data_IF_346272807841
#
_entry.id   IF_346272807841
#
_cell.length_a   1.000
_cell.length_b   1.000
_cell.length_c   1.000
_cell.angle_alpha   90.00
_cell.angle_beta   90.00
_cell.angle_gamma   90.00
#
_symmetry.space_group_name_H-M   'P 1'
#
loop_
_entity.id
_entity.type
_entity.pdbx_description
1 polymer ?
#
# COMPACT_ATOMS: atom_id res chain seq x y z
N UNK A 1 -7.59 24.92 1.70
CA UNK A 1 -8.01 23.98 1.08
C UNK A 1 -6.75 22.76 1.55
N UNK A 2 -6.81 21.94 2.27
CA UNK A 2 -5.27 21.16 2.79
C UNK A 2 -6.29 19.85 3.28
N UNK A 3 -7.05 18.96 2.62
CA UNK A 3 -7.51 17.56 2.93
C UNK A 3 -6.13 16.87 3.52
N UNK A 4 -5.53 16.89 5.06
CA UNK A 4 -4.82 16.51 5.22
C UNK A 4 -5.34 14.97 5.55
N UNK A 5 -4.76 13.77 4.34
CA UNK A 5 -5.35 12.63 4.45
C UNK A 5 -4.24 12.33 4.89
N UNK A 6 -4.32 11.18 5.80
CA UNK A 6 -2.67 10.71 6.92
C UNK A 6 -2.25 9.99 5.88
N UNK A 7 -1.17 10.34 6.05
CA UNK A 7 0.30 9.62 4.67
C UNK A 7 0.31 7.86 4.87
N UNK A 8 -0.65 7.53 5.73
CA UNK A 8 -0.99 6.11 5.20
C UNK A 8 -2.47 5.90 4.65
N UNK A 9 -3.28 7.03 4.36
CA UNK A 9 -4.39 7.02 3.97
C UNK A 9 -3.88 7.26 2.09
N UNK A 10 -2.93 7.88 1.91
CA UNK A 10 -2.37 8.61 0.30
C UNK A 10 -1.72 7.38 -0.07
N UNK A 11 -0.91 6.44 0.49
CA UNK A 11 -0.40 5.29 0.32
C UNK A 11 -1.13 4.05 -0.23
N UNK A 12 -2.57 4.15 0.97
CA UNK A 12 -2.90 3.17 -0.23
C UNK A 12 -4.00 3.34 -1.10
N UNK A 13 -4.13 4.77 -0.73
CA UNK A 13 -4.71 5.26 -2.95
C UNK A 13 -3.56 5.23 -3.74
N UNK A 14 -2.13 4.94 -3.54
CA UNK A 14 -1.64 4.66 -4.46
C UNK A 14 -1.09 3.31 -4.72
N UNK A 15 -1.63 2.25 -3.57
CA UNK A 15 -0.98 1.01 -3.85
C UNK A 15 -2.51 0.77 -4.61
N UNK A 16 -3.60 1.48 -4.27
CA UNK A 16 -5.22 1.01 -5.20
C UNK A 16 -5.00 1.36 -6.67
N UNK A 17 -4.36 2.07 -6.99
CA UNK A 17 -3.97 2.37 -8.60
C UNK A 17 -2.94 1.36 -9.18
N UNK A 18 -1.81 0.91 -8.01
CA UNK A 18 -1.37 0.01 -8.82
C UNK A 18 -1.87 -1.68 -8.69
N UNK A 19 -3.29 -2.03 -8.11
CA UNK A 19 -3.84 -3.12 -8.34
C UNK A 19 -3.35 -3.87 -6.85
N UNK A 20 -3.02 -3.02 -5.73
CA UNK A 20 -2.58 -3.85 -4.49
C UNK A 20 -3.82 -3.74 -3.63
N UNK A 21 -4.76 -3.82 -2.96
CA UNK A 21 -5.60 -3.52 -1.69
C UNK A 21 -4.92 -3.72 -0.48
N UNK A 22 -5.27 -2.55 0.29
CA UNK A 22 -4.74 -2.34 1.57
C UNK A 22 -5.57 -1.14 1.84
N UNK A 23 -5.80 -1.74 3.80
CA UNK A 23 -6.68 -0.04 4.95
C UNK A 23 -5.80 0.30 5.31
N UNK A 24 -5.87 1.71 5.59
CA UNK A 24 -5.14 2.10 6.57
C UNK A 24 -5.73 1.45 8.28
N UNK A 25 -5.32 1.42 9.31
CA UNK A 25 -5.93 1.32 10.57
C UNK A 25 -5.19 2.34 11.80
N UNK A 26 -5.66 3.44 12.34
CA UNK A 26 -5.10 3.79 12.92
C UNK A 26 -4.18 5.19 12.09
N UNK A 27 -3.62 5.99 12.64
CA UNK A 27 -2.93 6.93 11.52
C UNK A 27 -1.83 6.87 10.91
N UNK A 28 -1.23 5.27 11.06
CA UNK A 28 0.14 4.97 10.86
C UNK A 28 0.46 3.46 10.06
N UNK A 29 -0.72 2.63 10.69
CA UNK A 29 -0.77 1.21 10.23
C UNK A 29 -1.17 1.36 8.72
N UNK A 30 -0.88 0.13 7.90
CA UNK A 30 -1.43 -0.11 6.50
C UNK A 30 -1.55 -1.81 7.27
N UNK A 31 -2.73 -2.56 6.65
CA UNK A 31 -3.13 -3.65 6.98
C UNK A 31 -2.86 -4.37 5.42
N UNK A 32 -1.92 -5.62 4.86
CA UNK A 32 -2.87 -5.80 4.00
C UNK A 32 -3.71 -7.43 4.24
N UNK A 33 -4.19 -7.84 3.53
CA UNK A 33 -5.32 -9.34 4.00
C UNK A 33 -5.56 -9.88 2.51
N UNK A 34 -4.31 -11.08 2.45
CA UNK A 34 -4.23 -11.65 0.83
C UNK A 34 -4.96 -12.72 1.52
N UNK A 35 -5.81 -13.62 0.30
CA UNK A 35 -6.45 -14.20 0.54
C UNK A 35 -5.38 -15.64 0.69
N UNK A 36 -6.21 -16.76 1.41
CA UNK A 36 -5.20 -17.94 1.69
C UNK A 36 -4.52 -18.87 0.85
N UNK A 37 -5.19 -18.85 -0.39
CA UNK A 37 -4.69 -19.37 -1.19
C UNK A 37 -3.82 -18.48 -2.29
N UNK A 38 -3.34 -17.62 -2.00
CA UNK A 38 -2.61 -16.83 -2.61
C UNK A 38 -1.07 -17.59 -3.20
N UNK A 39 -0.63 -17.56 -4.08
CA UNK A 39 0.47 -18.39 -4.85
C UNK A 39 2.04 -17.27 -4.24
N UNK A 40 3.44 -17.95 -4.42
CA UNK A 40 4.72 -17.23 -4.59
C UNK A 40 4.69 -15.94 -5.04
N UNK A 41 4.06 -16.69 -6.44
CA UNK A 41 4.52 -15.39 -8.03
C UNK A 41 3.68 -14.47 -7.44
N UNK A 42 2.37 -14.53 -7.16
CA UNK A 42 1.66 -13.68 -6.66
C UNK A 42 2.05 -13.01 -5.12
N UNK A 43 2.54 -13.16 -4.48
CA UNK A 43 3.36 -12.66 -3.32
C UNK A 43 4.81 -12.10 -3.67
N UNK A 44 4.88 -12.30 -4.43
CA UNK A 44 6.32 -11.65 -4.83
C UNK A 44 5.88 -10.17 -5.81
N UNK A 45 4.97 -10.49 -6.93
CA UNK A 45 4.35 -9.04 -7.75
C UNK A 45 3.99 -8.19 -6.45
N UNK A 46 3.16 -8.67 -5.48
CA UNK A 46 2.50 -7.91 -4.31
C UNK A 46 4.07 -7.02 -3.58
N UNK A 47 5.16 -8.04 -3.32
CA UNK A 47 5.90 -7.04 -2.31
C UNK A 47 6.62 -6.27 -3.53
N UNK A 48 7.07 -6.13 -4.75
CA UNK A 48 7.43 -5.17 -6.02
C UNK A 48 6.59 -4.13 -5.96
N UNK A 49 5.51 -4.46 -6.13
CA UNK A 49 4.23 -3.51 -6.03
C UNK A 49 4.41 -2.40 -4.38
N UNK A 50 4.71 -2.82 -3.33
CA UNK A 50 4.67 -2.48 -2.25
C UNK A 50 6.25 -1.30 -2.23
N UNK A 51 7.17 -2.06 -2.58
CA UNK A 51 8.37 -1.58 -2.57
C UNK A 51 8.42 -0.32 -3.28
N UNK A 52 7.98 -0.61 -4.57
CA UNK A 52 8.34 0.29 -5.48
C UNK A 52 7.02 1.86 -5.35
N UNK A 53 6.16 1.38 -4.57
CA UNK A 53 5.10 2.68 -3.83
C UNK A 53 5.64 3.42 -2.88
N UNK A 54 6.51 2.86 -2.13
CA UNK A 54 7.11 3.21 -0.62
C UNK A 54 7.71 4.19 -1.34
N UNK A 55 8.52 4.27 -2.12
CA UNK A 55 9.97 4.61 -2.94
C UNK A 55 9.37 6.03 -2.68
N UNK A 56 8.23 6.14 -3.91
CA UNK A 56 7.80 7.46 -4.51
C UNK A 56 7.30 8.19 -3.10
N UNK A 57 7.11 8.23 -1.77
CA UNK A 57 6.90 8.36 -0.68
C UNK A 57 7.94 9.03 0.20
N UNK A 58 9.25 8.40 -0.31
CA UNK A 58 10.84 8.34 0.44
C UNK A 58 11.14 10.23 0.04
N UNK A 59 11.41 11.01 1.02
CA UNK A 59 12.21 12.46 0.91
C UNK A 59 13.41 12.18 0.04
N UNK A 60 13.53 13.67 -0.67
CA UNK A 60 14.74 13.57 -1.41
C UNK A 60 15.75 14.09 -1.12
#
# INVERSE_FOLDING_TARGET
>A
MTVKGSLAWDICMAFKEKGLLAKPTHATIIRFAPPLVITNDELLTCIKIIIDTLREFEPS
#
